data_IF_481698557628
#
_entry.id   IF_481698557628
#
_cell.length_a   1.000
_cell.length_b   1.000
_cell.length_c   1.000
_cell.angle_alpha   90.00
_cell.angle_beta   90.00
_cell.angle_gamma   90.00
#
_symmetry.space_group_name_H-M   'P 1'
#
loop_
_entity.id
_entity.type
_entity.pdbx_description
1 polymer ?
#
# COMPACT_ATOMS: atom_id res chain seq x y z
N UNK A 1 -13.73 -27.51 33.33
CA UNK A 1 -13.23 -26.96 32.39
C UNK A 1 -11.83 -25.71 32.51
N UNK A 2 -10.59 -26.12 32.55
CA UNK A 2 -9.92 -25.25 32.76
C UNK A 2 -9.70 -24.35 31.62
N UNK A 3 -9.89 -22.89 31.84
CA UNK A 3 -9.61 -21.74 30.85
C UNK A 3 -8.55 -21.63 30.09
N UNK A 4 -8.61 -22.33 29.11
CA UNK A 4 -7.69 -22.08 27.93
C UNK A 4 -8.35 -20.69 27.04
N UNK A 5 -7.32 -19.53 27.41
CA UNK A 5 -7.77 -18.78 26.37
C UNK A 5 -7.49 -18.92 25.12
N UNK A 6 -8.45 -19.22 24.31
CA UNK A 6 -8.08 -19.43 22.95
C UNK A 6 -8.14 -17.97 21.86
N UNK A 7 -6.94 -17.46 21.42
CA UNK A 7 -6.71 -16.56 20.07
C UNK A 7 -7.23 -17.13 19.01
N UNK A 8 -8.10 -16.52 18.88
CA UNK A 8 -8.84 -16.01 17.16
C UNK A 8 -8.34 -14.94 16.41
N UNK A 9 -7.35 -15.35 15.38
CA UNK A 9 -7.45 -14.44 14.51
C UNK A 9 -7.81 -15.12 13.12
N UNK A 10 -8.39 -13.71 12.34
CA UNK A 10 -9.26 -13.35 11.53
C UNK A 10 -9.70 -12.38 10.87
N UNK A 11 -10.43 -12.47 9.61
CA UNK A 11 -10.75 -10.75 9.15
C UNK A 11 -12.03 -11.20 8.68
N UNK A 12 -12.92 -10.49 9.10
CA UNK A 12 -14.34 -10.30 8.77
C UNK A 12 -14.69 -9.28 7.43
N UNK A 13 -15.70 -9.93 6.94
CA UNK A 13 -15.86 -8.46 5.58
C UNK A 13 -17.39 -8.84 6.32
N UNK A 14 -17.44 -7.25 6.19
CA UNK A 14 -19.16 -6.56 6.17
C UNK A 14 -19.53 -6.01 5.18
N UNK A 15 -20.77 -6.64 4.74
CA UNK A 15 -21.40 -6.14 3.49
C UNK A 15 -22.57 -5.36 3.74
N UNK A 16 -22.99 -3.99 3.82
CA UNK A 16 -24.01 -3.41 4.28
C UNK A 16 -25.03 -3.69 3.66
N UNK A 17 -26.08 -4.03 3.92
CA UNK A 17 -27.30 -4.09 3.25
C UNK A 17 -28.33 -2.68 2.63
N UNK A 18 -27.61 -1.93 2.53
CA UNK A 18 -28.12 -0.45 1.89
C UNK A 18 -28.59 -0.33 0.06
N UNK A 19 -28.68 -1.90 -0.26
CA UNK A 19 -29.52 -1.99 -1.43
C UNK A 19 -30.03 -3.23 -1.68
N UNK A 20 -31.07 -3.59 -2.39
CA UNK A 20 -31.79 -5.02 -2.63
C UNK A 20 -30.68 -5.60 -3.46
N UNK A 21 -30.52 -6.24 -2.86
CA UNK A 21 -29.28 -7.52 -3.42
C UNK A 21 -29.51 -8.65 -2.61
N UNK A 22 -29.40 -10.19 -3.70
CA UNK A 22 -29.37 -11.18 -3.32
C UNK A 22 -28.60 -11.93 -2.32
N UNK A 23 -28.69 -13.15 -1.99
CA UNK A 23 -27.97 -13.20 -0.92
C UNK A 23 -26.55 -14.26 -1.62
N UNK A 24 -26.60 -14.70 -2.97
CA UNK A 24 -25.56 -14.94 -3.45
C UNK A 24 -24.40 -13.93 -3.87
N UNK A 25 -25.44 -12.78 -4.57
CA UNK A 25 -24.64 -11.10 -4.19
C UNK A 25 -23.76 -10.50 -2.81
N UNK A 26 -24.24 -10.82 -2.05
CA UNK A 26 -23.92 -10.40 -0.83
C UNK A 26 -22.82 -11.35 -0.40
N UNK A 27 -22.85 -12.43 -0.80
CA UNK A 27 -21.74 -13.77 -0.75
C UNK A 27 -20.57 -13.71 -1.44
N UNK A 28 -20.74 -13.32 -3.11
CA UNK A 28 -19.80 -12.84 -3.52
C UNK A 28 -18.79 -11.96 -3.45
N UNK A 29 -19.61 -10.32 -2.77
CA UNK A 29 -19.27 -9.30 -2.67
C UNK A 29 -18.62 -9.40 -1.27
N UNK A 30 -18.51 -9.94 0.17
CA UNK A 30 -18.35 -10.60 0.97
C UNK A 30 -17.10 -11.25 0.83
N UNK A 31 -16.76 -12.40 -0.36
CA UNK A 31 -15.77 -13.05 -1.25
C UNK A 31 -14.67 -12.22 -1.66
N UNK A 32 -14.94 -11.64 -2.57
CA UNK A 32 -14.45 -10.41 -2.98
C UNK A 32 -13.24 -9.38 -1.88
N UNK A 33 -13.82 -9.11 -0.76
CA UNK A 33 -13.41 -8.39 0.37
C UNK A 33 -11.88 -9.00 0.65
N UNK A 34 -12.53 -10.32 1.11
CA UNK A 34 -11.28 -11.43 1.70
C UNK A 34 -10.26 -11.81 0.77
N UNK A 35 -10.56 -11.62 -0.87
CA UNK A 35 -9.36 -11.82 -1.33
C UNK A 35 -8.81 -10.71 -1.74
N UNK A 36 -9.29 -9.51 -1.14
CA UNK A 36 -8.25 -7.99 -1.51
C UNK A 36 -7.61 -8.03 -0.23
N UNK A 37 -8.29 -8.03 1.00
CA UNK A 37 -7.42 -8.00 1.99
C UNK A 37 -6.14 -8.54 2.02
N UNK A 38 -5.31 -8.15 2.30
CA UNK A 38 -3.80 -8.46 2.88
C UNK A 38 -4.54 -9.23 4.39
N UNK A 39 -4.24 -10.44 4.32
CA UNK A 39 -4.39 -11.23 5.84
C UNK A 39 -2.96 -10.34 6.50
N UNK A 40 -3.04 -9.64 7.38
CA UNK A 40 -2.71 -9.19 8.36
C UNK A 40 -3.36 -10.17 9.69
N UNK A 41 -2.68 -10.75 10.84
CA UNK A 41 -2.94 -11.56 11.48
C UNK A 41 -3.59 -10.89 12.57
N UNK A 42 -4.28 -9.92 12.54
CA UNK A 42 -5.50 -8.79 13.24
C UNK A 42 -6.61 -9.34 13.12
N UNK A 43 -7.37 -8.80 14.00
CA UNK A 43 -8.91 -9.54 13.72
C UNK A 43 -9.38 -7.91 13.30
N UNK A 44 -9.88 -7.82 11.86
CA UNK A 44 -9.78 -6.79 11.31
C UNK A 44 -11.38 -6.85 10.45
N UNK A 45 -12.11 -6.01 10.68
CA UNK A 45 -13.43 -5.75 10.16
C UNK A 45 -13.55 -4.88 8.80
N UNK A 46 -13.40 -5.33 7.28
CA UNK A 46 -13.42 -4.90 6.52
C UNK A 46 -15.04 -4.55 5.69
N UNK A 47 -15.54 -3.36 5.81
CA UNK A 47 -16.67 -3.13 4.72
C UNK A 47 -16.20 -3.31 3.13
N UNK A 48 -17.62 -3.33 2.54
CA UNK A 48 -17.55 -3.61 1.45
C UNK A 48 -17.74 -2.46 0.87
N UNK A 49 -16.91 -2.05 -0.56
CA UNK A 49 -17.03 -0.73 -1.37
C UNK A 49 -17.15 -1.29 -2.48
N UNK A 50 -18.15 -0.98 -3.33
CA UNK A 50 -18.56 -1.56 -4.32
C UNK A 50 -17.29 -1.24 -5.42
N UNK A 51 -16.83 0.42 -5.83
CA UNK A 51 -15.92 0.90 -6.35
C UNK A 51 -14.45 -0.13 -6.48
N UNK A 52 -14.33 -0.43 -5.01
CA UNK A 52 -12.74 -1.27 -4.59
C UNK A 52 -12.83 -2.72 -4.91
N UNK A 53 -13.89 -3.06 -4.75
CA UNK A 53 -14.03 -4.60 -4.42
C UNK A 53 -14.92 -5.33 -5.72
N UNK A 54 -14.56 -4.93 -7.06
CA UNK A 54 -15.52 -5.07 -7.97
C UNK A 54 -14.13 -5.98 -9.15
N UNK A 55 -14.63 -6.86 -9.81
CA UNK A 55 -13.20 -7.54 -10.57
C UNK A 55 -12.93 -6.65 -11.63
N UNK A 56 -13.88 -5.76 -12.19
CA UNK A 56 -13.68 -4.38 -12.88
C UNK A 56 -12.12 -4.01 -12.68
N UNK A 57 -12.56 -3.02 -11.08
CA UNK A 57 -11.59 -2.47 -10.72
C UNK A 57 -10.20 -2.74 -10.35
N UNK A 58 -10.11 -4.01 -10.14
CA UNK A 58 -8.70 -5.11 -10.43
C UNK A 58 -8.05 -4.47 -11.57
N UNK A 59 -8.68 -5.08 -12.37
CA UNK A 59 -8.17 -5.14 -13.95
C UNK A 59 -7.85 -3.38 -14.33
N UNK A 60 -8.72 -3.09 -14.07
CA UNK A 60 -8.39 -1.00 -14.33
C UNK A 60 -6.94 -0.22 -13.91
N UNK A 61 -7.13 -1.00 -12.32
CA UNK A 61 -6.22 -0.67 -11.43
C UNK A 61 -4.67 -1.63 -12.01
N UNK A 62 -4.59 -2.62 -12.64
CA UNK A 62 -3.57 -3.21 -13.08
C UNK A 62 -3.20 -2.51 -14.77
N UNK A 63 -4.09 -2.26 -15.32
CA UNK A 63 -4.18 -1.67 -16.60
C UNK A 63 -3.39 0.21 -16.47
N UNK A 64 -4.21 0.59 -15.53
CA UNK A 64 -3.56 2.08 -15.06
C UNK A 64 -2.25 2.21 -14.74
N UNK A 65 -1.42 1.19 -13.84
CA UNK A 65 -0.90 1.49 -13.25
C UNK A 65 0.52 1.32 -14.23
N UNK A 66 0.87 0.88 -14.92
CA UNK A 66 1.70 1.27 -16.11
C UNK A 66 1.92 2.55 -16.46
N UNK A 67 0.66 3.30 -16.65
CA UNK A 67 0.78 4.59 -16.92
C UNK A 67 0.71 5.91 -16.26
N UNK A 68 0.26 5.29 -14.64
CA UNK A 68 0.73 6.32 -13.73
C UNK A 68 1.99 6.93 -13.34
N UNK A 69 2.76 6.02 -13.59
CA UNK A 69 4.01 6.40 -13.65
C UNK A 69 4.58 7.40 -14.06
N UNK A 70 3.96 7.39 -15.80
CA UNK A 70 4.69 8.34 -16.87
C UNK A 70 3.65 9.53 -16.42
N UNK A 71 2.19 9.23 -16.11
CA UNK A 71 1.38 10.53 -15.90
C UNK A 71 1.77 11.25 -14.49
N UNK A 72 2.95 11.15 -14.04
CA UNK A 72 2.49 11.79 -12.34
C UNK A 72 1.73 11.31 -11.34
N UNK A 73 1.37 10.11 -11.52
CA UNK A 73 -0.53 9.94 -11.16
C UNK A 73 0.37 9.65 -9.20
N UNK A 74 1.55 8.88 -9.55
CA UNK A 74 1.89 8.17 -8.49
C UNK A 74 2.81 9.39 -7.58
N UNK A 75 2.14 9.30 -6.46
CA UNK A 75 3.37 10.34 -5.68
C UNK A 75 3.59 9.63 -4.11
N UNK A 76 4.64 10.09 -3.72
CA UNK A 76 5.31 10.15 -2.11
C UNK A 76 4.46 10.81 -1.08
N UNK A 77 3.75 10.74 -0.30
CA UNK A 77 4.22 11.36 1.17
C UNK A 77 5.21 11.34 1.98
N UNK A 78 6.00 11.53 3.01
CA UNK A 78 6.71 11.27 3.64
C UNK A 78 6.40 11.97 4.88
N UNK A 79 5.84 10.86 6.06
CA UNK A 79 5.74 11.36 7.50
C UNK A 79 6.69 11.42 8.22
N UNK A 80 6.80 12.13 9.01
CA UNK A 80 8.21 12.71 9.90
C UNK A 80 8.23 11.93 10.96
N UNK A 81 9.41 11.43 10.89
CA UNK A 81 9.95 10.66 12.60
C UNK A 81 11.02 11.70 13.17
N UNK A 82 10.19 12.51 14.31
CA UNK A 82 10.72 13.19 15.49
C UNK A 82 11.44 12.37 17.01
N UNK A 83 13.02 12.78 16.87
CA UNK A 83 13.55 12.29 18.26
C UNK A 83 12.84 13.25 19.22
N UNK A 84 12.17 12.36 20.28
CA UNK A 84 11.96 13.10 21.31
C UNK A 84 12.95 14.18 22.52
N UNK A 85 14.01 13.12 22.09
CA UNK A 85 15.23 13.99 22.48
C UNK A 85 15.40 15.33 22.32
N UNK A 86 15.50 15.22 21.48
CA UNK A 86 15.99 16.70 20.47
C UNK A 86 15.06 17.36 20.00
N UNK A 87 13.59 17.33 19.68
CA UNK A 87 13.51 17.64 19.32
C UNK A 87 12.83 18.13 17.68
N UNK A 88 13.55 17.29 17.12
CA UNK A 88 14.11 17.46 16.02
C UNK A 88 13.23 16.18 14.58
N UNK A 89 13.20 16.71 13.82
CA UNK A 89 12.76 15.84 12.41
C UNK A 89 14.39 15.40 12.50
N UNK A 90 14.82 13.54 12.49
CA UNK A 90 15.69 13.43 11.58
C UNK A 90 15.97 12.46 10.57
N UNK A 91 14.50 11.75 10.05
CA UNK A 91 14.08 10.84 9.36
C UNK A 91 12.56 10.70 8.99
N UNK A 92 12.85 10.26 8.00
CA UNK A 92 11.00 10.27 7.02
C UNK A 92 10.61 8.99 6.88
N UNK A 93 9.33 8.61 6.96
CA UNK A 93 8.74 7.65 6.10
C UNK A 93 8.34 7.76 4.75
N UNK A 94 8.63 7.09 3.70
CA UNK A 94 8.38 7.23 2.73
C UNK A 94 6.85 6.48 2.34
N UNK A 95 5.61 6.68 2.31
CA UNK A 95 4.28 6.72 2.11
C UNK A 95 3.87 6.74 0.64
N UNK A 96 3.36 5.97 0.09
CA UNK A 96 3.20 6.13 -1.50
C UNK A 96 1.69 5.76 -1.30
N UNK A 97 1.28 6.47 -2.20
CA UNK A 97 -0.48 7.51 -2.75
C UNK A 97 -0.09 7.25 -3.93
N UNK A 98 -1.40 6.73 -4.87
CA UNK A 98 -1.87 7.26 -6.18
C UNK A 98 -3.47 8.33 -6.32
N UNK A 99 -2.89 9.10 -6.96
CA UNK A 99 -3.87 9.98 -7.52
C UNK A 99 -4.54 9.51 -8.74
N UNK A 100 -5.79 8.57 -8.51
CA UNK A 100 -6.02 8.00 -9.75
C UNK A 100 -7.05 8.75 -10.23
N UNK A 101 -7.24 8.98 -11.74
CA UNK A 101 -7.67 9.84 -12.55
C UNK A 101 -9.02 9.36 -12.79
N UNK A 102 -9.96 8.43 -12.54
CA UNK A 102 -11.72 8.05 -12.08
C UNK A 102 -11.64 7.92 -10.40
N UNK A 103 -10.57 6.98 -9.31
CA UNK A 103 -11.01 7.07 -8.66
C UNK A 103 -10.70 7.97 -7.28
N UNK A 104 -9.78 9.08 -7.54
CA UNK A 104 -9.13 10.35 -6.81
C UNK A 104 -8.05 9.67 -6.03
N UNK A 105 -7.92 10.02 -5.39
CA UNK A 105 -6.71 9.52 -4.05
C UNK A 105 -7.20 8.36 -3.81
N UNK A 106 -6.05 7.30 -4.19
CA UNK A 106 -6.24 5.69 -3.57
C UNK A 106 -5.30 5.53 -2.61
N UNK A 107 -5.68 5.17 -1.38
CA UNK A 107 -5.02 4.71 -0.62
C UNK A 107 -4.04 3.56 -0.65
N UNK A 108 -2.90 3.30 0.01
CA UNK A 108 -2.04 2.03 -0.19
C UNK A 108 -2.50 0.29 -0.26
N UNK A 109 -3.38 0.76 0.97
CA UNK A 109 -3.98 -0.45 0.94
C UNK A 109 -4.83 -1.10 0.06
N UNK A 110 -5.97 -0.17 -0.80
CA UNK A 110 -7.02 -0.56 -1.89
C UNK A 110 -6.15 -0.66 -2.86
N UNK A 111 -4.62 -0.52 -3.52
CA UNK A 111 -4.26 -0.64 -4.40
C UNK A 111 -2.74 -1.98 -4.64
N UNK A 112 -2.13 -1.68 -3.82
CA UNK A 112 -1.08 -2.68 -3.32
C UNK A 112 -1.63 -4.48 -2.95
N UNK A 113 -2.57 -4.30 -2.80
CA UNK A 113 -3.01 -6.20 -2.78
C UNK A 113 -3.20 -6.49 -3.95
N UNK A 114 -3.78 -5.38 -5.15
CA UNK A 114 -3.56 -5.88 -6.58
C UNK A 114 -2.53 -5.83 -7.07
N UNK A 115 -1.49 -4.97 -6.88
CA UNK A 115 -0.42 -5.23 -7.58
C UNK A 115 0.47 -6.81 -7.23
N UNK A 116 0.33 -6.45 -5.69
CA UNK A 116 1.40 -7.90 -5.26
C UNK A 116 0.62 -9.01 -5.60
N UNK A 117 -0.43 -9.42 -5.92
CA UNK A 117 -1.25 -10.70 -6.28
C UNK A 117 -0.23 -10.56 -7.85
N UNK A 118 0.06 -9.38 -8.55
CA UNK A 118 0.26 -9.66 -9.88
C UNK A 118 1.76 -9.30 -10.57
N UNK A 119 2.44 -9.40 -9.55
CA UNK A 119 3.59 -9.30 -9.33
C UNK A 119 4.64 -7.56 -9.94
N UNK A 120 3.58 -7.13 -9.71
CA UNK A 120 4.33 -5.71 -9.68
C UNK A 120 4.78 -4.69 -8.50
N UNK A 121 4.98 -5.55 -7.66
CA UNK A 121 5.50 -4.62 -6.22
C UNK A 121 6.86 -4.34 -6.21
N UNK A 122 7.78 -5.11 -7.16
CA UNK A 122 9.29 -5.04 -8.15
C UNK A 122 9.15 -3.35 -8.33
N UNK A 123 8.33 -3.23 -9.22
CA UNK A 123 8.43 -2.27 -10.11
C UNK A 123 8.35 -1.09 -9.10
N UNK A 124 7.37 -1.08 -8.28
CA UNK A 124 7.08 0.11 -7.44
C UNK A 124 7.83 0.33 -6.65
N UNK A 125 8.39 -0.56 -6.29
CA UNK A 125 9.32 -0.12 -5.18
C UNK A 125 10.70 0.32 -5.30
N UNK A 126 11.28 -0.19 -6.76
CA UNK A 126 12.07 0.45 -7.69
C UNK A 126 11.96 2.01 -7.72
N UNK A 127 10.69 2.37 -7.90
CA UNK A 127 10.40 3.92 -7.85
C UNK A 127 10.30 4.51 -6.45
N UNK A 128 9.80 3.73 -5.92
CA UNK A 128 9.65 4.52 -4.92
C UNK A 128 11.19 5.21 -3.89
N UNK A 129 12.35 4.06 -4.11
CA UNK A 129 13.48 3.72 -4.10
C UNK A 129 13.90 5.28 -4.68
N UNK A 130 13.51 5.33 -5.67
CA UNK A 130 14.45 6.35 -6.90
C UNK A 130 13.31 7.79 -6.43
N UNK A 131 12.45 8.10 -6.11
CA UNK A 131 11.57 9.45 -5.61
C UNK A 131 12.29 9.25 -4.40
N UNK A 132 12.28 8.10 -3.13
CA UNK A 132 12.88 8.72 -1.75
C UNK A 132 14.54 9.39 -1.98
N UNK A 133 15.48 8.84 -3.12
CA UNK A 133 17.08 9.01 -2.83
C UNK A 133 16.64 10.58 -3.78
N UNK A 134 15.78 10.92 -4.83
CA UNK A 134 15.55 12.05 -5.52
C UNK A 134 15.08 13.55 -4.18
N UNK A 135 14.26 13.13 -3.44
CA UNK A 135 13.94 13.51 -2.41
C UNK A 135 15.03 14.25 -1.57
N UNK A 136 15.48 13.11 -1.31
CA UNK A 136 16.94 13.28 0.23
C UNK A 136 18.08 14.12 -0.42
N UNK A 137 18.28 14.17 -1.62
CA UNK A 137 19.19 14.47 -1.88
C UNK A 137 18.67 15.99 -2.70
N UNK A 138 17.49 16.60 -2.57
CA UNK A 138 16.94 18.00 -3.06
C UNK A 138 16.70 18.23 -1.12
N UNK A 139 16.47 17.74 0.28
CA UNK A 139 16.12 18.42 1.06
C UNK A 139 17.77 18.83 1.65
N UNK A 140 19.07 17.65 1.40
CA UNK A 140 20.31 17.52 1.70
C UNK A 140 20.47 19.56 1.05
N UNK A 141 20.83 19.40 -0.17
CA UNK A 141 21.08 20.89 -0.60
C UNK A 141 20.52 22.13 -0.68
N UNK A 142 18.73 21.39 -0.19
CA UNK A 142 18.31 22.60 0.77
C UNK A 142 18.10 22.94 2.27
N UNK A 143 19.33 22.54 3.11
CA UNK A 143 19.89 22.43 4.34
C UNK A 143 19.27 22.03 5.29
N UNK A 144 18.16 20.89 4.97
CA UNK A 144 17.52 19.90 5.76
C UNK A 144 18.11 19.13 6.73
N UNK A 145 17.95 18.87 8.20
CA UNK A 145 18.73 17.90 8.85
C UNK A 145 18.47 16.73 8.29
N UNK A 146 17.73 15.90 7.54
CA UNK A 146 16.57 15.14 7.31
C UNK A 146 17.81 14.05 6.90
N UNK A 147 18.26 13.01 7.60
CA UNK A 147 19.30 12.12 7.10
C UNK A 147 19.21 10.42 6.65
N UNK A 148 17.42 10.49 6.93
CA UNK A 148 17.14 8.77 6.30
C UNK A 148 15.48 8.99 5.99
N UNK A 149 15.83 8.33 4.76
CA UNK A 149 14.17 8.11 4.44
C UNK A 149 13.43 6.47 4.89
N UNK A 150 12.86 6.17 5.49
CA UNK A 150 12.36 4.82 5.50
C UNK A 150 11.39 3.87 4.93
N UNK A 151 11.44 3.02 4.11
CA UNK A 151 10.71 2.36 2.62
C UNK A 151 10.30 1.25 3.11
N UNK A 152 9.00 1.30 3.45
CA UNK A 152 8.22 -0.54 3.14
C UNK A 152 8.69 -1.25 1.81
N UNK A 153 9.51 -2.36 1.69
CA UNK A 153 10.00 -2.97 0.87
C UNK A 153 9.60 -4.65 1.13
N UNK A 154 8.51 -5.03 0.43
CA UNK A 154 8.37 -6.27 0.52
C UNK A 154 9.22 -7.35 0.81
N UNK A 155 9.02 -8.40 1.32
CA UNK A 155 10.03 -9.34 1.88
C UNK A 155 10.53 -10.22 0.63
N UNK A 156 9.35 -10.53 -0.42
CA UNK A 156 10.40 -11.39 -1.47
C UNK A 156 10.99 -10.21 -2.21
N UNK A 157 11.13 -9.03 -2.43
CA UNK A 157 11.95 -8.47 -3.11
C UNK A 157 13.73 -7.73 -2.50
N UNK A 158 13.22 -8.12 -0.95
CA UNK A 158 14.39 -7.98 -0.12
C UNK A 158 15.45 -8.87 -0.60
N UNK A 159 15.15 -10.54 -0.49
CA UNK A 159 15.92 -11.56 -1.47
C UNK A 159 16.27 -11.84 -2.65
N UNK A 160 16.29 -10.52 -3.04
CA UNK A 160 16.15 -10.30 -4.96
C UNK A 160 17.93 -9.35 -4.96
N UNK A 161 18.53 -10.19 -6.04
CA UNK A 161 19.52 -9.29 -7.01
C UNK A 161 19.05 -7.85 -7.41
N UNK A 162 17.74 -7.82 -7.83
CA UNK A 162 17.36 -6.66 -8.42
C UNK A 162 17.41 -5.62 -7.34
N UNK A 163 17.08 -5.83 -6.28
CA UNK A 163 17.41 -4.66 -5.08
C UNK A 163 18.92 -3.95 -5.02
N UNK A 164 19.44 -4.73 -4.89
CA UNK A 164 21.19 -4.70 -5.09
C UNK A 164 21.72 -3.51 -6.53
N UNK A 165 21.08 -4.23 -7.31
CA UNK A 165 21.40 -3.83 -8.65
C UNK A 165 21.05 -2.07 -8.69
N UNK A 166 19.24 -1.91 -8.44
CA UNK A 166 18.87 -0.82 -8.17
C UNK A 166 19.61 0.00 -7.20
N UNK A 167 19.74 -0.31 -5.85
CA UNK A 167 20.78 0.88 -4.72
C UNK A 167 22.03 1.06 -5.39
N UNK A 168 22.66 0.27 -6.26
CA UNK A 168 24.04 0.52 -7.26
C UNK A 168 23.93 1.72 -8.04
N UNK A 169 22.80 1.83 -8.86
CA UNK A 169 22.65 2.68 -9.91
C UNK A 169 22.05 4.05 -9.05
N UNK A 170 21.73 4.32 -8.17
CA UNK A 170 21.52 5.81 -7.58
C UNK A 170 22.66 6.30 -7.01
#
# INVERSE_FOLDING_TARGET
FEDKEIRLQGVCAFVPEDRPTTINEMYLNGLSILNHSSIDYRLDIISYEPNYHTRNFSDEILEDFHRAKQNNELFVVYQPKVCPKMNTVYSVEALIRWQHTKYGVLAPNVFLPILEKNNKMGELTDWIIEQSCIALKKWQQDGAIIRQVAINIPGPYLTSSLLMTTLKSM
#
